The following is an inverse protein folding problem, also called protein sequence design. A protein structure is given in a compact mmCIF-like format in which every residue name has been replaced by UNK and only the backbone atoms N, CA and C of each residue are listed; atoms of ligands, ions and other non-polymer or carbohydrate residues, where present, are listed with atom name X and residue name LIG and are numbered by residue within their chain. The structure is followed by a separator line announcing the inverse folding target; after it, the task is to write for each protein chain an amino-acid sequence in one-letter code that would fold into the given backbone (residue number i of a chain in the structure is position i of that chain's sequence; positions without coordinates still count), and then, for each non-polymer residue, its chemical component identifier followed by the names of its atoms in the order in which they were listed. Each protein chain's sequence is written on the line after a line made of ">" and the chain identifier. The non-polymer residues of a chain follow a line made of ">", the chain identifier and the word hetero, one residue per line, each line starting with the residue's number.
data_IF_710526490476
#
_entry.id   IF_710526490476
#
_cell.length_a   1.000
_cell.length_b   1.000
_cell.length_c   1.000
_cell.angle_alpha   90.00
_cell.angle_beta   90.00
_cell.angle_gamma   90.00
#
_symmetry.space_group_name_H-M   'P 1'
#
loop_
_entity.id
_entity.type
_entity.pdbx_description
1 polymer ?
#
# COMPACT_ATOMS: atom_id res chain seq x y z
N UNK A 1 -13.64 15.92 7.37
CA UNK A 1 -12.95 15.65 6.53
C UNK A 1 -11.24 16.37 6.91
N UNK A 2 -10.41 15.50 6.98
CA UNK A 2 -9.32 15.67 6.88
C UNK A 2 -8.62 16.19 6.24
N UNK A 3 -7.94 17.23 6.15
CA UNK A 3 -7.16 17.91 4.42
C UNK A 3 -5.66 17.51 4.45
N UNK A 4 -5.63 17.11 3.17
CA UNK A 4 -4.35 16.76 2.91
C UNK A 4 -3.53 18.22 2.37
N UNK A 5 -2.89 18.42 3.31
CA UNK A 5 -1.85 19.40 3.35
C UNK A 5 -0.62 19.49 2.03
N UNK A 6 -0.74 18.50 1.08
CA UNK A 6 0.16 18.51 0.25
C UNK A 6 1.36 17.66 1.04
N UNK A 7 2.46 17.69 0.00
CA UNK A 7 3.46 16.76 -0.26
C UNK A 7 4.41 18.10 0.55
N UNK A 8 5.52 17.74 1.16
CA UNK A 8 6.80 18.44 1.93
C UNK A 8 7.74 18.88 0.69
N UNK A 9 7.87 20.49 0.09
CA UNK A 9 8.66 21.01 -0.55
C UNK A 9 10.52 20.29 -0.36
N UNK A 10 10.82 20.06 -1.77
CA UNK A 10 12.52 18.92 -1.90
C UNK A 10 12.17 17.82 -2.26
N UNK A 11 13.73 17.25 -1.96
CA UNK A 11 13.48 15.59 -2.87
C UNK A 11 12.79 14.27 -1.66
N UNK A 12 11.75 14.23 -2.02
CA UNK A 12 11.34 13.28 -1.40
C UNK A 12 11.38 12.43 -2.00
N UNK A 13 11.17 10.88 -1.49
CA UNK A 13 11.66 9.81 -1.98
C UNK A 13 10.62 9.22 -2.61
N UNK A 14 10.74 8.65 -4.31
CA UNK A 14 9.88 8.47 -5.36
C UNK A 14 10.14 6.65 -5.45
N UNK A 15 8.95 6.34 -5.69
CA UNK A 15 8.80 5.01 -5.60
C UNK A 15 8.02 4.80 -7.24
N UNK A 16 8.85 4.22 -7.95
CA UNK A 16 8.62 3.70 -9.74
C UNK A 16 7.13 2.89 -9.44
N UNK A 17 5.95 3.01 -10.38
CA UNK A 17 5.16 2.08 -10.39
C UNK A 17 5.34 2.01 -11.70
N UNK A 18 4.95 0.91 -12.53
CA UNK A 18 4.69 0.39 -13.95
C UNK A 18 3.80 0.95 -14.58
N UNK A 19 3.79 1.15 -15.85
CA UNK A 19 2.95 1.94 -16.65
C UNK A 19 1.84 0.76 -16.20
N UNK A 20 1.88 -0.94 -16.75
CA UNK A 20 0.58 -1.87 -16.57
C UNK A 20 -0.61 -2.13 -14.92
N UNK A 21 0.51 -1.17 -14.04
CA UNK A 21 -0.08 -0.78 -13.02
C UNK A 21 -1.70 0.04 -13.29
N UNK A 22 -1.75 0.46 -14.48
CA UNK A 22 -3.02 1.41 -14.44
C UNK A 22 -3.70 0.87 -15.57
N UNK A 23 -3.33 0.48 -16.69
CA UNK A 23 -3.76 0.08 -17.48
C UNK A 23 -4.47 -1.73 -17.20
N UNK A 24 -3.51 -2.41 -16.58
CA UNK A 24 -3.65 -3.88 -16.37
C UNK A 24 -4.12 -4.44 -14.79
N UNK A 25 -3.57 -3.84 -14.28
CA UNK A 25 -3.70 -4.19 -13.05
C UNK A 25 -4.81 -3.17 -11.83
N UNK A 26 -5.09 -2.17 -12.35
CA UNK A 26 -5.93 -1.49 -11.69
C UNK A 26 -7.14 -1.54 -12.16
N UNK A 27 -7.59 -2.37 -13.29
CA UNK A 27 -9.35 -2.55 -13.89
C UNK A 27 -9.47 -3.70 -12.46
N UNK A 28 -8.65 -4.08 -11.88
CA UNK A 28 -8.82 -5.98 -11.35
C UNK A 28 -9.22 -5.54 -9.81
N UNK A 29 -8.99 -4.34 -9.32
CA UNK A 29 -8.79 -3.54 -7.64
C UNK A 29 -10.58 -3.74 -7.69
N UNK A 30 -10.91 -4.64 -6.81
CA UNK A 30 -12.40 -4.06 -6.51
C UNK A 30 -12.87 -3.67 -5.36
N UNK A 31 -12.31 -3.06 -4.44
CA UNK A 31 -11.77 -2.34 -3.31
C UNK A 31 -10.55 -0.97 -3.08
N UNK A 32 -11.06 -0.93 -2.14
CA UNK A 32 -10.35 0.45 -1.29
C UNK A 32 -8.79 0.33 -0.79
N UNK A 33 -9.68 -0.74 0.18
CA UNK A 33 -8.29 -1.78 0.95
C UNK A 33 -7.30 -2.22 -0.20
N UNK A 34 -7.88 -3.30 -1.41
CA UNK A 34 -7.18 -3.78 -1.90
C UNK A 34 -5.81 -2.61 -2.88
N UNK A 35 -6.61 -1.59 -3.37
CA UNK A 35 -5.62 -0.77 -3.48
C UNK A 35 -4.63 -0.14 -2.63
N UNK A 36 -5.18 -0.11 -1.72
CA UNK A 36 -3.87 0.51 -0.46
C UNK A 36 -3.07 -0.67 -0.27
N UNK A 37 -3.28 -1.59 -0.27
CA UNK A 37 -2.17 -2.46 0.00
C UNK A 37 -1.33 -3.09 -0.88
N UNK A 38 -1.93 -2.81 -2.30
CA UNK A 38 -1.04 -2.98 -3.60
C UNK A 38 -0.23 -1.74 -3.88
N UNK A 39 -0.45 -0.67 -3.89
CA UNK A 39 0.29 0.71 -3.68
C UNK A 39 1.40 0.38 -2.53
N UNK A 40 1.14 -0.24 -1.00
CA UNK A 40 1.87 -0.53 -0.02
C UNK A 40 2.76 -1.52 -0.57
N UNK A 41 2.26 -2.88 -1.07
CA UNK A 41 3.32 -3.52 -1.95
C UNK A 41 4.68 -3.46 -2.86
N UNK A 42 3.80 -2.49 -3.51
CA UNK A 42 5.02 -1.87 -4.65
C UNK A 42 5.98 -1.11 -3.86
N UNK A 43 5.62 0.00 -3.04
CA UNK A 43 7.13 0.64 -2.36
C UNK A 43 7.64 -0.10 -1.46
N UNK A 44 7.08 -1.53 -0.66
CA UNK A 44 7.95 -2.37 0.55
C UNK A 44 8.51 -2.86 -0.55
N UNK A 45 8.38 -3.55 -1.37
CA UNK A 45 9.63 -4.37 -2.45
C UNK A 45 10.59 -3.49 -2.83
N UNK A 46 10.26 -2.15 -3.29
CA UNK A 46 11.26 -1.36 -3.84
C UNK A 46 12.57 -1.06 -2.35
N UNK A 47 11.97 -1.23 -1.29
CA UNK A 47 12.89 -0.94 -0.34
C UNK A 47 13.79 -2.71 -0.22
N UNK A 48 13.04 -3.20 -0.42
CA UNK A 48 14.11 -4.57 -0.42
C UNK A 48 15.26 -4.74 -1.34
N UNK A 49 16.64 -4.95 -0.83
CA UNK A 49 17.98 -4.92 -1.77
C UNK A 49 18.04 -6.74 -1.53
N UNK A 50 19.18 -6.94 -2.63
CA UNK A 50 19.59 -8.34 -2.52
C UNK A 50 18.88 -9.36 -4.05
N UNK A 51 19.33 -10.30 -4.49
CA UNK A 51 18.83 -10.97 -5.48
C UNK A 51 17.27 -11.18 -5.39
N UNK A 52 16.57 -11.54 -4.28
CA UNK A 52 15.27 -11.67 -4.26
C UNK A 52 14.53 -10.80 -3.39
N UNK A 53 13.59 -9.99 -4.07
CA UNK A 53 12.90 -8.90 -3.32
C UNK A 53 11.37 -9.28 -3.17
N UNK A 54 11.32 -9.84 -1.74
CA UNK A 54 9.35 -10.02 -1.61
C UNK A 54 9.40 -9.70 -0.35
N UNK A 55 8.06 -9.24 -0.24
CA UNK A 55 7.24 -8.50 1.24
C UNK A 55 6.40 -10.04 1.63
N UNK A 56 6.62 -10.41 2.98
CA UNK A 56 5.70 -11.23 3.98
C UNK A 56 4.70 -10.03 4.52
N UNK A 57 3.59 -10.82 5.12
CA UNK A 57 2.52 -10.65 6.23
C UNK A 57 3.32 -9.94 7.13
N UNK A 58 3.93 -10.07 7.61
CA UNK A 58 4.92 -9.00 8.85
C UNK A 58 5.25 -8.05 8.72
N UNK A 59 5.67 -7.63 7.35
CA UNK A 59 6.18 -6.61 6.88
C UNK A 59 4.89 -5.47 6.40
N UNK A 60 3.77 -6.08 6.50
CA UNK A 60 2.15 -5.15 6.43
C UNK A 60 1.97 -4.89 7.69
N UNK A 61 1.88 -5.61 8.26
CA UNK A 61 1.55 -6.04 10.36
C UNK A 61 2.37 -5.45 11.03
N UNK A 62 4.05 -5.05 10.39
CA UNK A 62 4.79 -3.92 11.10
C UNK A 62 4.41 -2.48 10.58
N UNK A 63 3.62 -2.29 9.63
CA UNK A 63 3.49 -0.67 9.19
C UNK A 63 2.45 0.05 9.35
N UNK A 64 2.79 0.56 10.57
CA UNK A 64 1.11 1.69 11.38
C UNK A 64 1.09 2.45 10.84
N UNK A 65 1.28 3.43 9.73
CA UNK A 65 0.68 4.19 8.47
C UNK A 65 -0.11 3.45 7.51
N UNK A 66 -0.03 1.86 7.53
CA UNK A 66 -0.64 1.15 6.54
C UNK A 66 -1.77 0.24 7.32
N UNK A 67 -1.81 0.56 8.95
CA UNK A 67 -2.35 -0.20 9.39
C UNK A 67 -3.68 0.81 9.79
N UNK A 68 -2.58 2.40 10.13
CA UNK A 68 -3.93 3.40 10.19
C UNK A 68 -4.77 3.75 9.12
N UNK A 69 -3.76 3.58 7.85
CA UNK A 69 -4.71 3.72 6.59
C UNK A 69 -6.40 2.26 6.40
N UNK A 70 -5.97 1.15 7.08
CA UNK A 70 -7.10 0.54 6.83
C UNK A 70 -7.45 0.39 8.25
N UNK A 71 -7.57 0.61 9.41
CA UNK A 71 -8.19 1.65 10.70
C UNK A 71 -9.44 2.60 9.94
N UNK A 72 -9.06 3.37 9.57
CA UNK A 72 -9.80 4.09 8.98
C UNK A 72 -11.02 3.50 7.64
N UNK A 73 -10.62 2.48 7.21
CA UNK A 73 -11.79 2.25 6.34
C UNK A 73 -12.78 0.87 6.82
N UNK A 74 -11.92 -0.05 8.13
CA UNK A 74 -12.59 -0.95 9.05
C UNK A 74 -13.36 0.01 10.08
N UNK A 75 -14.45 0.48 9.51
CA UNK A 75 -15.55 0.90 10.22
C UNK A 75 -16.10 -0.13 11.19
N UNK A 76 -16.74 -1.02 10.52
CA UNK A 76 -16.14 -1.94 10.85
C UNK A 76 -15.81 -3.55 10.41
N UNK A 77 -14.77 -4.41 10.95
CA UNK A 77 -14.66 -5.53 10.48
C UNK A 77 -12.98 -5.40 9.74
N UNK A 78 -12.25 -6.41 11.06
CA UNK A 78 -10.63 -7.35 10.90
C UNK A 78 -9.91 -6.98 9.20
N UNK A 79 -8.77 -6.29 9.43
CA UNK A 79 -7.55 -6.16 8.98
C UNK A 79 -6.97 -7.65 7.93
N UNK A 80 -7.35 -8.83 8.81
CA UNK A 80 -7.14 -9.84 8.63
C UNK A 80 -8.17 -10.12 7.48
N UNK A 81 -8.58 -10.38 7.51
CA UNK A 81 -9.71 -10.53 6.22
C UNK A 81 -9.06 -9.87 4.87
N UNK A 82 -8.65 -8.43 4.89
CA UNK A 82 -8.25 -7.92 3.84
C UNK A 82 -6.53 -8.27 3.56
N UNK A 83 -6.05 -9.58 4.04
CA UNK A 83 -4.89 -10.00 4.17
C UNK A 83 -4.85 -11.48 3.83
N UNK A 84 -5.98 -12.10 3.95
CA UNK A 84 -6.32 -13.56 3.85
C UNK A 84 -6.93 -13.73 2.45
N UNK A 85 -8.35 -12.62 2.02
CA UNK A 85 -8.76 -12.78 0.70
C UNK A 85 -7.99 -12.69 -0.59
#
# INVERSE_FOLDING_TARGET
>A
MKRFEGFPPGKTRTVALPTLLFSDLLPLVDDLAELKVTLFAFYAVQQREGKYRYVRLADFQANQSLIAAFGELAGETSAEAALCA
#
